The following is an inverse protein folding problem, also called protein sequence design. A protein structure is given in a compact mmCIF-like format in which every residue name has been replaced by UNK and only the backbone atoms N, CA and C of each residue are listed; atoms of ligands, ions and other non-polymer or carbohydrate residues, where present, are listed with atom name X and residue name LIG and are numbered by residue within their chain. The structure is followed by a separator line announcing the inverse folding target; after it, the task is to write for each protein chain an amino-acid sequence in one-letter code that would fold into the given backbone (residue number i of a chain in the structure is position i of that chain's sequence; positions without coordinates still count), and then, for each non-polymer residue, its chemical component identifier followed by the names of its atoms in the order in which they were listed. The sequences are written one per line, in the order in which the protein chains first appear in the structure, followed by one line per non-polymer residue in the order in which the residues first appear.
data_IF_821324308193
#
_entry.id   IF_821324308193
#
_cell.length_a   1.000
_cell.length_b   1.000
_cell.length_c   1.000
_cell.angle_alpha   90.00
_cell.angle_beta   90.00
_cell.angle_gamma   90.00
#
_symmetry.space_group_name_H-M   'P 1'
#
loop_
_entity.id
_entity.type
_entity.pdbx_description
1 polymer ?
#
# COMPACT_ATOMS: atom_id res chain seq x y z
N UNK A 1 16.90 34.89 43.28
CA UNK A 1 17.75 35.31 41.70
C UNK A 1 18.53 35.70 41.40
N UNK A 2 18.81 34.17 40.42
CA UNK A 2 19.09 34.82 39.36
C UNK A 2 18.78 33.33 38.22
N UNK A 3 18.40 33.38 37.31
CA UNK A 3 18.08 32.59 36.24
C UNK A 3 18.31 30.79 36.36
N UNK A 4 16.70 30.59 36.33
CA UNK A 4 17.33 29.24 36.30
C UNK A 4 17.02 28.87 35.04
N UNK A 5 17.90 28.55 33.66
CA UNK A 5 18.37 27.53 32.32
C UNK A 5 17.96 26.47 32.23
N UNK A 6 17.10 26.27 31.52
CA UNK A 6 16.41 25.08 31.38
C UNK A 6 17.40 23.76 30.59
N UNK A 7 17.50 22.55 31.24
CA UNK A 7 18.39 21.53 30.22
C UNK A 7 17.26 21.47 28.94
N UNK A 8 17.21 21.90 27.87
CA UNK A 8 16.85 21.38 26.53
C UNK A 8 17.73 19.78 26.50
N UNK A 9 16.89 19.18 27.02
CA UNK A 9 16.52 17.48 26.57
C UNK A 9 16.74 17.70 25.10
N UNK A 10 18.03 17.32 24.37
CA UNK A 10 18.50 17.01 23.04
C UNK A 10 17.29 15.20 22.87
N UNK A 11 16.21 15.53 22.14
CA UNK A 11 15.25 14.51 21.61
C UNK A 11 16.42 14.09 20.32
N UNK A 12 16.60 13.46 20.44
CA UNK A 12 17.74 12.92 19.25
C UNK A 12 16.74 12.03 18.30
N UNK A 13 16.98 13.07 17.14
CA UNK A 13 16.60 11.84 15.88
C UNK A 13 17.04 10.52 15.56
N UNK A 14 16.47 9.79 16.30
CA UNK A 14 17.01 8.68 16.15
C UNK A 14 15.58 8.05 14.67
N UNK A 15 16.96 8.11 13.68
CA UNK A 15 16.29 7.98 12.18
C UNK A 15 16.17 6.63 12.90
N UNK A 16 15.33 5.79 12.72
CA UNK A 16 14.84 3.96 12.52
C UNK A 16 15.44 4.02 10.95
N UNK A 17 16.35 2.52 11.01
CA UNK A 17 16.69 2.14 9.38
C UNK A 17 14.40 1.97 8.81
N UNK A 18 14.49 2.47 8.09
CA UNK A 18 13.55 2.10 7.30
C UNK A 18 13.97 1.46 5.98
N UNK A 19 13.48 0.52 5.87
CA UNK A 19 13.76 -1.15 4.93
C UNK A 19 14.74 -2.29 5.74
N UNK A 20 13.90 -2.98 6.82
CA UNK A 20 14.64 -4.48 7.28
C UNK A 20 13.26 -5.10 7.62
N UNK A 21 13.36 -5.81 5.29
CA UNK A 21 12.64 -7.08 5.51
C UNK A 21 13.62 -7.78 4.46
N UNK A 22 14.56 -8.36 4.87
CA UNK A 22 15.34 -9.92 4.10
C UNK A 22 13.80 -10.68 4.29
N UNK A 23 12.94 -10.88 2.84
CA UNK A 23 12.91 -12.13 2.66
C UNK A 23 12.89 -12.60 1.54
N UNK A 24 14.43 -13.94 2.21
CA UNK A 24 14.81 -14.55 0.62
C UNK A 24 13.72 -15.89 0.47
N UNK A 25 12.99 -16.10 -0.72
CA UNK A 25 12.13 -17.00 -0.92
C UNK A 25 12.35 -17.40 -2.22
N UNK A 26 13.04 -18.51 -2.35
CA UNK A 26 13.32 -18.98 -3.86
C UNK A 26 12.24 -18.87 -4.94
N UNK A 27 13.00 -18.53 -6.17
CA UNK A 27 12.54 -18.87 -7.17
C UNK A 27 11.86 -17.96 -7.89
N UNK A 28 12.22 -17.20 -8.57
CA UNK A 28 12.15 -16.04 -10.28
C UNK A 28 10.47 -15.63 -10.61
N UNK A 29 10.63 -14.58 -10.32
CA UNK A 29 9.65 -14.05 -11.10
C UNK A 29 10.73 -12.42 -12.00
N UNK A 30 10.23 -13.49 -12.92
CA UNK A 30 10.91 -12.40 -14.20
C UNK A 30 9.94 -11.47 -14.47
N UNK A 31 9.91 -10.00 -13.84
CA UNK A 31 8.84 -9.27 -14.57
C UNK A 31 9.01 -8.47 -16.08
N UNK A 32 9.40 -9.75 -17.15
CA UNK A 32 9.63 -9.20 -18.38
C UNK A 32 8.22 -8.84 -19.31
N UNK A 33 8.15 -7.62 -19.65
CA UNK A 33 7.28 -6.33 -20.30
C UNK A 33 6.40 -7.90 -21.27
N UNK A 34 5.79 -8.63 -21.08
CA UNK A 34 4.69 -9.12 -21.76
C UNK A 34 3.32 -8.21 -22.23
N UNK A 35 3.09 -7.55 -22.90
CA UNK A 35 1.82 -7.49 -23.93
C UNK A 35 0.54 -7.01 -22.55
N UNK A 36 0.04 -5.83 -22.35
CA UNK A 36 -0.42 -4.91 -21.43
C UNK A 36 -2.36 -6.17 -21.74
N UNK A 37 -2.52 -6.96 -20.38
CA UNK A 37 -3.67 -7.20 -20.88
C UNK A 37 -3.80 -7.34 -19.36
N UNK A 38 -3.90 -6.38 -18.15
CA UNK A 38 -3.81 -6.48 -16.69
C UNK A 38 -5.66 -7.36 -16.66
N UNK A 39 -5.46 -8.96 -15.74
CA UNK A 39 -7.04 -9.16 -16.17
C UNK A 39 -7.16 -8.51 -14.86
N UNK A 40 -8.55 -8.62 -14.28
CA UNK A 40 -9.08 -8.40 -13.23
C UNK A 40 -8.26 -8.93 -11.53
N UNK A 41 -8.08 -10.37 -12.26
CA UNK A 41 -8.03 -11.43 -11.15
C UNK A 41 -6.24 -10.97 -10.68
N UNK A 42 -5.39 -10.87 -12.05
CA UNK A 42 -4.35 -10.51 -11.58
C UNK A 42 -3.75 -9.47 -11.10
N UNK A 43 -4.66 -7.92 -11.12
CA UNK A 43 -4.47 -6.82 -9.97
C UNK A 43 -5.28 -7.41 -8.84
N UNK A 44 -6.24 -7.92 -8.98
CA UNK A 44 -6.73 -7.85 -7.73
C UNK A 44 -5.78 -8.97 -6.35
N UNK A 45 -5.07 -9.81 -6.85
CA UNK A 45 -4.33 -10.59 -6.10
C UNK A 45 -2.97 -10.07 -6.46
N UNK A 46 -2.65 -8.77 -6.97
CA UNK A 46 -1.70 -8.31 -6.33
C UNK A 46 -1.92 -6.63 -5.12
N UNK A 47 -3.38 -6.57 -5.52
CA UNK A 47 -3.46 -5.91 -4.78
C UNK A 47 -3.53 -6.28 -3.00
N UNK A 48 -4.13 -7.69 -2.71
CA UNK A 48 -4.05 -8.06 -1.19
C UNK A 48 -2.56 -8.31 -1.16
N UNK A 49 -1.68 -9.07 -1.81
CA UNK A 49 -0.06 -8.67 -1.69
C UNK A 49 -0.32 -7.42 -0.55
N UNK A 50 -0.02 -6.17 -2.23
CA UNK A 50 0.30 -5.02 -1.10
C UNK A 50 -0.13 -4.50 -0.32
N UNK A 51 -1.52 -5.05 -0.01
CA UNK A 51 -1.90 -4.85 1.85
C UNK A 51 -1.32 -5.12 2.72
N UNK A 52 -0.88 -7.09 2.21
CA UNK A 52 -0.36 -7.94 3.11
C UNK A 52 0.97 -7.43 3.64
N UNK A 53 1.86 -7.05 2.73
CA UNK A 53 3.52 -6.99 2.76
C UNK A 53 3.33 -5.61 2.67
N UNK A 54 3.06 -4.32 1.99
CA UNK A 54 3.61 -3.32 2.16
C UNK A 54 2.91 -2.37 3.17
N UNK A 55 1.10 -2.34 3.17
CA UNK A 55 0.15 -1.60 4.17
C UNK A 55 0.28 -2.31 5.43
N UNK A 56 1.23 -3.21 5.39
CA UNK A 56 1.40 -4.31 7.08
C UNK A 56 -0.02 -4.63 7.69
N UNK A 57 -1.12 -4.95 6.95
CA UNK A 57 -2.40 -6.24 7.30
C UNK A 57 -1.99 -7.08 8.17
N UNK A 58 -1.68 -7.62 9.29
CA UNK A 58 -1.80 -8.71 9.79
C UNK A 58 -2.90 -9.63 9.48
N UNK A 59 -2.79 -9.79 8.46
CA UNK A 59 -4.18 -10.70 8.08
C UNK A 59 -3.10 -11.62 7.08
N UNK A 60 -3.74 -12.61 6.85
CA UNK A 60 -3.52 -13.67 5.48
C UNK A 60 -4.01 -13.46 3.74
N UNK A 61 -3.19 -12.87 2.79
CA UNK A 61 -3.36 -12.72 1.64
C UNK A 61 -5.04 -13.36 1.19
N UNK A 62 -4.85 -14.52 1.20
CA UNK A 62 -6.08 -15.20 1.13
C UNK A 62 -7.19 -15.13 1.98
N UNK A 63 -7.15 -14.65 3.21
CA UNK A 63 -8.84 -14.22 3.94
C UNK A 63 -9.32 -12.96 3.36
N UNK A 64 -8.33 -12.22 2.79
CA UNK A 64 -8.74 -10.85 1.95
C UNK A 64 -9.89 -10.75 0.70
N UNK A 65 -11.07 -10.38 0.82
CA UNK A 65 -11.82 -10.83 -0.06
C UNK A 65 -12.05 -9.17 -1.07
N UNK A 66 -12.33 -9.52 -2.42
CA UNK A 66 -13.06 -8.30 -3.23
C UNK A 66 -13.54 -7.06 -2.41
N UNK A 67 -14.72 -7.97 -1.88
CA UNK A 67 -15.54 -6.83 -1.04
C UNK A 67 -15.45 -6.11 0.28
N UNK A 68 -14.11 -6.26 0.91
CA UNK A 68 -13.81 -6.23 2.25
C UNK A 68 -13.83 -4.86 2.02
N UNK A 69 -14.05 -4.01 3.06
CA UNK A 69 -13.77 -2.78 3.26
C UNK A 69 -12.53 -2.69 4.03
N UNK A 70 -11.67 -1.74 3.09
CA UNK A 70 -10.44 -1.18 3.39
C UNK A 70 -10.08 -0.75 4.60
N UNK A 71 -11.04 0.24 5.03
CA UNK A 71 -10.91 0.82 6.55
C UNK A 71 -12.17 0.03 7.50
N UNK A 72 -13.31 0.08 7.02
CA UNK A 72 -13.93 -0.99 8.12
C UNK A 72 -13.47 -2.32 8.39
N UNK A 73 -13.23 -3.49 7.37
CA UNK A 73 -13.02 -4.33 7.46
C UNK A 73 -11.79 -5.12 7.66
N UNK A 74 -10.72 -4.43 6.79
CA UNK A 74 -9.46 -4.92 7.26
C UNK A 74 -8.32 -3.76 7.75
N UNK A 75 -9.36 -2.45 8.48
CA UNK A 75 -8.54 -1.54 9.37
C UNK A 75 -7.27 -0.73 8.76
N UNK A 76 -7.41 -0.31 7.37
CA UNK A 76 -6.19 0.69 7.10
C UNK A 76 -6.40 1.62 7.63
N UNK A 77 -5.32 1.97 8.04
CA UNK A 77 -5.50 3.71 8.41
C UNK A 77 -4.95 4.85 7.03
N UNK A 78 -4.88 6.02 7.37
CA UNK A 78 -4.73 6.85 6.38
C UNK A 78 -3.02 6.88 6.03
N UNK A 79 -2.08 6.43 6.73
CA UNK A 79 -0.97 6.05 5.83
C UNK A 79 -1.06 5.04 4.94
N UNK A 80 -2.15 3.79 5.47
CA UNK A 80 -1.97 2.20 5.26
C UNK A 80 -2.70 3.07 3.71
N UNK A 81 -3.50 4.24 3.38
CA UNK A 81 -4.34 4.10 2.06
C UNK A 81 -2.97 5.25 1.17
N UNK A 82 -2.62 5.72 1.79
CA UNK A 82 -1.43 6.52 1.17
C UNK A 82 -0.46 5.31 0.40
N UNK A 83 0.20 4.72 1.44
CA UNK A 83 0.94 3.90 0.94
C UNK A 83 1.05 2.72 0.02
N UNK A 84 -0.30 2.43 -0.10
CA UNK A 84 -1.35 1.20 -1.25
C UNK A 84 -1.25 1.92 -2.58
N UNK A 85 -1.92 3.39 -2.85
CA UNK A 85 -1.74 4.75 -3.52
C UNK A 85 -0.27 4.26 -4.41
N UNK A 86 0.46 4.74 -3.70
CA UNK A 86 2.16 5.08 -4.01
C UNK A 86 2.73 3.36 -4.41
N UNK A 87 2.24 2.40 -3.81
CA UNK A 87 2.49 1.05 -4.60
C UNK A 87 1.97 0.79 -5.70
N UNK A 88 0.65 0.98 -5.83
CA UNK A 88 -0.61 0.59 -7.01
C UNK A 88 0.28 1.32 -8.06
N UNK A 89 0.24 2.69 -7.93
CA UNK A 89 1.17 3.42 -8.93
C UNK A 89 2.27 3.03 -9.78
N UNK A 90 3.75 2.74 -8.94
CA UNK A 90 4.65 1.74 -8.87
C UNK A 90 4.83 0.21 -9.43
N UNK A 91 3.86 -0.48 -9.46
CA UNK A 91 3.48 -2.13 -9.28
C UNK A 91 2.54 -1.82 -10.64
N UNK A 92 1.72 -1.19 -10.65
CA UNK A 92 1.24 -0.83 -12.44
C UNK A 92 1.55 0.27 -13.30
N UNK A 93 2.60 0.43 -12.88
CA UNK A 93 3.16 1.49 -13.80
C UNK A 93 1.49 2.64 -14.09
N UNK A 94 1.03 3.09 -12.73
CA UNK A 94 -0.05 3.95 -13.36
C UNK A 94 0.24 5.46 -12.64
N UNK A 95 -0.88 6.18 -12.54
CA UNK A 95 -0.99 7.76 -11.64
C UNK A 95 -2.39 7.48 -11.42
N UNK A 96 -2.30 7.87 -9.98
CA UNK A 96 -3.62 7.76 -9.52
C UNK A 96 -4.29 9.19 -9.34
N UNK A 97 -4.54 9.94 -9.96
CA UNK A 97 -5.04 11.05 -9.21
C UNK A 97 -5.77 11.69 -7.90
N UNK A 98 -5.10 12.84 -7.75
CA UNK A 98 -6.27 13.13 -6.76
C UNK A 98 -7.83 13.23 -6.50
N UNK A 99 -8.04 13.64 -7.82
CA UNK A 99 -9.76 13.48 -7.56
C UNK A 99 -10.17 12.12 -7.29
N UNK A 100 -9.35 10.82 -7.73
CA UNK A 100 -10.21 9.39 -7.57
C UNK A 100 -9.10 9.16 -6.37
N UNK A 101 -8.70 9.64 -5.80
CA UNK A 101 -8.26 8.84 -4.48
C UNK A 101 -9.26 9.78 -3.30
N UNK A 102 -10.39 8.97 -3.32
CA UNK A 102 -11.37 8.88 -2.57
C UNK A 102 -12.14 7.97 -2.05
N UNK A 103 -12.84 7.93 -0.55
CA UNK A 103 -13.12 6.83 0.00
C UNK A 103 -14.11 5.74 -0.53
N UNK A 104 -14.39 6.22 -2.22
CA UNK A 104 -15.60 5.54 -2.84
C UNK A 104 -14.77 4.75 -3.56
N UNK A 105 -13.40 5.39 -4.26
CA UNK A 105 -12.95 4.75 -5.17
C UNK A 105 -11.47 3.45 -4.10
N UNK A 106 -11.35 3.75 -2.90
CA UNK A 106 -10.64 3.52 -2.13
C UNK A 106 -11.69 2.66 -0.68
N UNK A 107 -13.10 2.25 -1.37
CA UNK A 107 -13.65 1.38 -0.38
C UNK A 107 -13.36 -0.11 -0.08
N UNK A 108 -13.03 -0.73 -1.07
CA UNK A 108 -12.43 -2.45 -0.92
C UNK A 108 -11.55 -2.27 -2.06
N UNK A 109 -11.42 -3.89 -2.06
CA UNK A 109 -10.16 -4.09 -3.04
C UNK A 109 -10.34 -4.33 -4.42
N UNK A 110 -11.87 -5.06 -4.62
CA UNK A 110 -12.85 -4.53 -5.54
C UNK A 110 -13.00 -2.82 -6.32
N UNK A 111 -13.05 -2.17 -5.36
CA UNK A 111 -13.13 -0.91 -5.78
C UNK A 111 -11.31 -0.19 -6.99
N UNK A 112 -10.63 -0.69 -5.95
CA UNK A 112 -9.35 -0.58 -5.82
C UNK A 112 -9.20 -0.67 -7.50
N UNK A 113 -9.01 -2.16 -7.53
CA UNK A 113 -9.28 -3.10 -8.90
C UNK A 113 -9.75 -2.36 -10.05
N UNK A 114 -10.97 -2.08 -9.63
CA UNK A 114 -11.54 -1.17 -11.01
C UNK A 114 -11.02 0.10 -11.26
N UNK A 115 -10.72 0.76 -10.49
CA UNK A 115 -9.87 2.11 -10.70
C UNK A 115 -8.20 1.91 -11.75
N UNK A 116 -7.68 0.53 -11.08
CA UNK A 116 -6.78 0.20 -11.93
C UNK A 116 -6.84 -0.26 -13.20
N UNK A 117 -8.01 -0.94 -13.43
CA UNK A 117 -8.79 -1.34 -14.76
C UNK A 117 -8.67 -0.16 -15.54
N UNK A 118 -9.89 0.63 -14.83
CA UNK A 118 -10.10 1.84 -15.86
C UNK A 118 -8.83 2.84 -16.14
N UNK A 119 -7.58 3.21 -15.56
CA UNK A 119 -6.59 3.74 -15.78
C UNK A 119 -5.82 3.26 -16.81
N UNK A 120 -5.80 1.79 -17.29
CA UNK A 120 -5.24 1.04 -18.14
C UNK A 120 -5.87 1.01 -19.49
N UNK A 121 -7.46 1.57 -19.35
CA UNK A 121 -7.97 1.34 -20.95
C UNK A 121 -7.48 2.54 -21.82
#
# INVERSE_FOLDING_TARGET
MPDRACPIGDYGRHRLPVNGFVMVAAGRLVYRRAMFSLSADEVESRIKRILVEDAYLDLPVDSIRASDGLAVDLGLDSLGFTELRVQCERQFATKIPDEQFNSVRFHSVGSVRDLILELHR
#
